data_IF_301817475380
#
_entry.id   IF_301817475380
#
_cell.length_a   1.000
_cell.length_b   1.000
_cell.length_c   1.000
_cell.angle_alpha   90.00
_cell.angle_beta   90.00
_cell.angle_gamma   90.00
#
_symmetry.space_group_name_H-M   'P 1'
#
loop_
_entity.id
_entity.type
_entity.pdbx_description
1 polymer ?
#
# COMPACT_ATOMS: atom_id res chain seq x y z
N UNK A 1 27.26 -0.85 -3.22
CA UNK A 1 26.43 0.05 -2.56
C UNK A 1 25.69 -1.31 -1.77
N UNK A 2 25.55 -1.05 -0.10
CA UNK A 2 24.58 -2.07 0.31
C UNK A 2 23.17 -1.59 0.27
N UNK A 3 22.12 -2.11 -0.46
CA UNK A 3 20.67 -1.52 -0.05
C UNK A 3 20.47 -1.11 1.39
N UNK A 4 19.90 -0.21 1.69
CA UNK A 4 19.07 0.39 2.93
C UNK A 4 17.91 -1.24 3.25
N UNK A 5 17.02 -0.70 4.37
CA UNK A 5 15.94 -1.44 4.54
C UNK A 5 14.84 -1.30 3.88
N UNK A 6 14.81 -0.16 3.40
CA UNK A 6 13.71 0.54 2.75
C UNK A 6 13.53 -0.15 1.32
N UNK A 7 15.05 0.20 0.53
CA UNK A 7 15.47 -0.34 -0.66
C UNK A 7 15.29 -1.84 -0.74
N UNK A 8 15.53 -2.39 -0.12
CA UNK A 8 15.47 -3.90 0.01
C UNK A 8 13.87 -4.20 0.32
N UNK A 9 12.90 -3.06 1.01
CA UNK A 9 11.59 -3.70 1.00
C UNK A 9 10.92 -3.35 -0.56
N UNK A 10 11.07 -2.75 -0.77
CA UNK A 10 10.52 -2.26 -1.94
C UNK A 10 11.05 -3.64 -3.15
N UNK A 11 12.41 -3.91 -2.96
CA UNK A 11 13.18 -4.58 -4.43
C UNK A 11 11.94 -5.93 -3.75
N UNK A 12 11.99 -6.43 -2.57
CA UNK A 12 11.21 -7.92 -2.44
C UNK A 12 9.68 -7.45 -2.37
N UNK A 13 9.01 -6.58 -2.61
CA UNK A 13 7.94 -6.38 -3.05
C UNK A 13 7.47 -6.66 -4.45
N UNK A 14 8.38 -5.71 -5.36
CA UNK A 14 8.50 -5.99 -6.53
C UNK A 14 8.55 -7.21 -7.70
N UNK A 15 9.49 -7.99 -6.65
CA UNK A 15 9.87 -9.20 -7.09
C UNK A 15 8.30 -10.52 -6.72
N UNK A 16 7.71 -10.09 -5.20
CA UNK A 16 6.50 -10.73 -5.48
C UNK A 16 5.54 -10.17 -6.54
N UNK A 17 5.38 -8.49 -6.73
CA UNK A 17 4.38 -8.27 -8.05
C UNK A 17 5.02 -8.55 -9.24
N UNK A 18 6.27 -9.13 -9.74
CA UNK A 18 6.08 -10.30 -10.88
C UNK A 18 5.84 -11.39 -10.66
N UNK A 19 5.55 -12.30 -9.42
CA UNK A 19 5.66 -13.46 -9.23
C UNK A 19 3.59 -13.12 -9.49
N UNK A 20 3.30 -12.70 -8.60
CA UNK A 20 1.60 -12.31 -8.84
C UNK A 20 1.50 -12.11 -10.01
N UNK A 21 1.78 -11.28 -10.86
CA UNK A 21 1.40 -10.79 -12.11
C UNK A 21 1.52 -11.59 -13.10
N UNK A 22 2.62 -12.51 -12.69
CA UNK A 22 3.14 -13.89 -13.77
C UNK A 22 1.60 -14.67 -13.62
N UNK A 23 1.19 -14.99 -12.28
CA UNK A 23 0.13 -15.77 -11.85
C UNK A 23 -1.38 -15.83 -12.48
N UNK A 24 -1.37 -14.20 -12.34
CA UNK A 24 -2.88 -13.64 -12.67
C UNK A 24 -3.88 -14.03 -11.72
N UNK A 25 -3.92 -14.47 -10.75
CA UNK A 25 -5.10 -15.19 -10.50
C UNK A 25 -6.30 -14.82 -10.56
N UNK A 26 -6.85 -13.56 -11.13
CA UNK A 26 -8.22 -12.81 -11.66
C UNK A 26 -8.05 -12.98 -13.19
N UNK A 27 -7.22 -13.08 -13.81
CA UNK A 27 -7.25 -12.75 -15.23
C UNK A 27 -7.36 -11.62 -15.48
N UNK A 28 -6.31 -10.50 -14.66
CA UNK A 28 -6.92 -9.46 -14.71
C UNK A 28 -5.75 -8.33 -15.73
N UNK A 29 -4.57 -9.17 -15.73
CA UNK A 29 -3.23 -8.25 -16.64
C UNK A 29 -3.82 -7.74 -17.67
N UNK A 30 -4.83 -8.16 -18.80
CA UNK A 30 -4.96 -8.06 -20.18
C UNK A 30 -5.60 -6.70 -20.01
N UNK A 31 -6.83 -6.20 -18.62
CA UNK A 31 -7.44 -4.98 -18.82
C UNK A 31 -7.12 -4.32 -17.96
N UNK A 32 -6.54 -4.61 -17.15
CA UNK A 32 -6.19 -3.46 -15.85
C UNK A 32 -4.50 -3.12 -16.09
N UNK A 33 -4.24 -1.79 -15.22
CA UNK A 33 -3.11 -1.17 -15.00
C UNK A 33 -2.17 -2.17 -14.12
N UNK A 34 -0.88 -1.82 -14.34
CA UNK A 34 0.23 -2.61 -13.77
C UNK A 34 0.23 -2.97 -12.37
N UNK A 35 -0.86 -1.85 -11.55
CA UNK A 35 -0.55 -2.32 -10.12
C UNK A 35 -1.99 -2.92 -9.54
N UNK A 36 -2.39 -3.23 -10.06
CA UNK A 36 -4.06 -4.35 -9.88
C UNK A 36 -3.61 -5.11 -8.62
N UNK A 37 -2.50 -6.02 -8.49
CA UNK A 37 -2.59 -6.64 -7.26
C UNK A 37 -1.97 -6.61 -5.63
N UNK A 38 -1.41 -4.65 -6.08
CA UNK A 38 -0.98 -3.75 -5.03
C UNK A 38 -0.84 -4.04 -3.80
N UNK A 39 -2.38 -4.51 -3.63
CA UNK A 39 -2.71 -3.73 -2.04
C UNK A 39 -2.65 -5.75 -1.74
N UNK A 40 -2.35 -6.83 -2.30
CA UNK A 40 -2.45 -8.26 -2.06
C UNK A 40 -0.84 -8.49 -1.94
N UNK A 41 0.00 -8.13 -2.61
CA UNK A 41 1.50 -7.98 -2.60
C UNK A 41 1.88 -7.48 -1.69
N UNK A 42 2.04 -6.19 -1.29
CA UNK A 42 1.86 -5.54 0.06
C UNK A 42 1.71 -6.83 1.15
N UNK A 43 0.05 -7.19 1.33
CA UNK A 43 -0.08 -7.85 2.17
C UNK A 43 1.06 -9.07 2.25
N UNK A 44 1.44 -10.31 1.24
CA UNK A 44 1.98 -11.26 1.25
C UNK A 44 3.58 -10.49 1.70
N UNK A 45 4.21 -9.23 1.28
CA UNK A 45 5.24 -8.84 1.33
C UNK A 45 5.96 -9.19 2.93
N UNK A 46 4.36 -7.92 3.35
CA UNK A 46 4.15 -7.84 4.59
C UNK A 46 4.63 -9.15 5.49
N UNK A 47 3.40 -10.23 5.47
CA UNK A 47 3.70 -11.16 5.94
C UNK A 47 4.83 -12.56 6.35
N UNK A 48 5.62 -12.17 5.02
CA UNK A 48 6.47 -12.95 4.64
C UNK A 48 8.17 -12.53 5.68
N UNK A 49 7.26 -10.84 5.80
CA UNK A 49 8.99 -10.01 6.49
C UNK A 49 9.00 -10.56 8.14
N UNK A 50 7.22 -10.34 8.45
CA UNK A 50 7.34 -10.72 9.64
C UNK A 50 7.19 -12.67 10.40
N UNK A 51 7.50 -13.37 9.19
CA UNK A 51 7.00 -14.90 9.50
C UNK A 51 8.27 -15.57 8.94
N UNK A 52 9.71 -15.26 9.21
CA UNK A 52 11.02 -15.44 8.16
C UNK A 52 10.42 -16.87 7.73
N UNK A 53 9.83 -18.00 9.64
CA UNK A 53 10.30 -19.45 8.59
C UNK A 53 9.13 -20.10 8.60
N UNK A 54 8.23 -19.30 7.67
CA UNK A 54 6.73 -19.43 7.15
C UNK A 54 7.04 -20.65 6.32
N UNK A 55 6.38 -21.41 6.30
CA UNK A 55 6.33 -22.86 5.16
C UNK A 55 5.55 -22.45 4.18
N UNK A 56 5.97 -23.08 3.31
CA UNK A 56 5.47 -22.97 1.83
C UNK A 56 3.65 -23.25 1.91
N UNK A 57 3.07 -24.46 2.87
CA UNK A 57 1.55 -24.63 2.88
C UNK A 57 1.07 -23.38 3.60
N UNK A 58 1.51 -23.08 4.58
CA UNK A 58 0.88 -22.06 5.87
C UNK A 58 1.17 -20.56 4.94
N UNK A 59 2.10 -19.91 3.90
CA UNK A 59 2.53 -19.46 3.19
C UNK A 59 0.51 -19.08 2.15
N UNK A 60 1.19 -20.32 1.40
CA UNK A 60 -0.21 -20.62 0.34
C UNK A 60 -1.32 -20.29 1.10
N UNK A 61 -1.61 -20.87 2.62
CA UNK A 61 -2.98 -20.57 3.20
C UNK A 61 -3.20 -19.03 3.20
N UNK A 62 -2.43 -18.75 3.29
CA UNK A 62 -2.51 -16.78 3.93
C UNK A 62 -2.76 -16.10 2.61
N UNK A 63 -1.97 -16.73 1.34
CA UNK A 63 -2.08 -15.90 -0.01
C UNK A 63 -3.55 -16.06 -0.32
N UNK A 64 -3.94 -17.52 -0.16
CA UNK A 64 -5.29 -17.46 -0.63
C UNK A 64 -6.41 -16.81 0.22
N UNK A 65 -6.44 -16.19 1.32
CA UNK A 65 -7.19 -15.61 2.50
C UNK A 65 -6.86 -14.20 2.01
N UNK A 66 -5.67 -13.78 1.51
CA UNK A 66 -5.51 -12.58 1.28
C UNK A 66 -6.47 -12.39 -0.24
N UNK A 67 -6.45 -13.26 -1.00
CA UNK A 67 -7.28 -12.55 -2.32
C UNK A 67 -8.36 -13.15 -2.29
N UNK A 68 -8.70 -14.33 -1.42
CA UNK A 68 -10.52 -14.27 -1.22
C UNK A 68 -11.19 -13.67 -0.10
N UNK A 69 -10.13 -12.85 0.38
CA UNK A 69 -10.78 -11.27 0.91
C UNK A 69 -11.44 -10.46 0.07
N UNK A 70 -10.18 -10.13 -0.68
CA UNK A 70 -10.47 -8.65 -2.02
C UNK A 70 -11.59 -9.16 -3.00
N UNK A 71 -11.20 -10.82 -3.52
CA UNK A 71 -12.02 -10.67 -4.45
C UNK A 71 -13.18 -12.02 -4.30
N UNK A 72 -13.64 -12.25 -3.22
CA UNK A 72 -14.59 -13.03 -2.71
C UNK A 72 -15.04 -14.48 -2.93
N UNK A 73 -16.03 -14.96 -3.25
CA UNK A 73 -16.17 -15.88 -4.31
C UNK A 73 -15.84 -15.87 -5.79
N UNK A 74 -15.14 -14.93 -6.42
CA UNK A 74 -14.30 -15.24 -7.58
C UNK A 74 -13.11 -15.32 -7.64
N UNK A 75 -12.66 -15.44 -6.67
CA UNK A 75 -11.47 -16.36 -6.66
C UNK A 75 -11.62 -17.73 -6.40
N UNK A 76 -10.98 -18.77 -7.74
CA UNK A 76 -11.11 -19.99 -7.67
C UNK A 76 -9.37 -20.68 -8.18
N UNK A 77 -8.33 -20.24 -7.09
CA UNK A 77 -7.17 -21.15 -7.75
C UNK A 77 -7.48 -22.30 -6.74
N UNK A 78 -6.56 -23.22 -7.39
CA UNK A 78 -6.36 -24.48 -6.95
C UNK A 78 -5.31 -24.26 -5.88
N UNK A 79 -5.30 -25.17 -4.89
CA UNK A 79 -4.65 -25.66 -3.28
C UNK A 79 -2.60 -25.74 -4.45
N UNK A 80 -2.42 -26.39 -4.98
CA UNK A 80 -1.22 -26.64 -5.63
C UNK A 80 -0.38 -25.86 -6.78
N UNK A 81 -1.59 -24.57 -7.35
CA UNK A 81 -0.82 -23.58 -7.85
C UNK A 81 -0.33 -22.54 -6.85
N UNK A 82 -1.06 -22.02 -5.59
CA UNK A 82 -0.71 -21.54 -4.87
C UNK A 82 0.53 -21.59 -3.82
N UNK A 83 0.53 -22.99 -3.94
CA UNK A 83 1.92 -24.01 -2.90
C UNK A 83 3.22 -23.49 -3.74
N UNK A 84 2.94 -23.49 -5.37
CA UNK A 84 3.92 -23.08 -5.98
C UNK A 84 4.57 -21.52 -5.98
N UNK A 85 3.39 -20.75 -5.99
CA UNK A 85 3.61 -19.16 -5.89
C UNK A 85 4.44 -19.07 -4.87
N UNK A 86 4.33 -19.08 -3.69
CA UNK A 86 4.68 -19.10 -2.30
C UNK A 86 5.76 -20.28 -1.83
N UNK A 87 5.98 -20.94 -2.72
CA UNK A 87 7.54 -21.42 -3.30
C UNK A 87 8.60 -20.28 -3.57
N UNK A 88 7.94 -19.92 -4.43
CA UNK A 88 8.67 -18.47 -5.25
C UNK A 88 9.22 -17.77 -4.41
N UNK A 89 8.00 -17.15 -3.96
CA UNK A 89 7.91 -16.18 -3.16
C UNK A 89 8.80 -16.57 -1.27
N UNK A 90 9.30 -17.70 -1.47
CA UNK A 90 9.69 -17.83 0.00
C UNK A 90 11.65 -17.81 -0.74
N UNK A 91 11.51 -18.31 -1.75
CA UNK A 91 12.65 -18.30 -2.33
C UNK A 91 13.57 -17.22 -2.89
N UNK A 92 12.68 -16.00 -3.24
CA UNK A 92 13.15 -14.55 -3.36
C UNK A 92 13.42 -13.70 -2.03
N UNK A 93 12.33 -14.29 -1.08
CA UNK A 93 13.06 -13.43 0.72
C UNK A 93 13.99 -13.82 1.29
N UNK A 94 14.92 -14.92 0.65
CA UNK A 94 15.97 -15.36 1.26
C UNK A 94 16.99 -14.31 0.89
N UNK A 95 17.02 -13.73 -0.28
CA UNK A 95 17.81 -13.03 -0.34
C UNK A 95 17.66 -11.10 0.37
N UNK A 96 16.36 -10.92 1.23
CA UNK A 96 16.56 -9.82 1.56
C UNK A 96 16.06 -10.16 3.21
N UNK A 97 17.77 -10.19 3.91
CA UNK A 97 17.15 -9.97 5.23
C UNK A 97 16.74 -8.86 6.23
N UNK A 98 15.39 -8.86 6.17
CA UNK A 98 14.99 -7.68 6.90
C UNK A 98 14.35 -8.26 8.25
N UNK A 99 14.67 -7.20 9.03
CA UNK A 99 14.75 -7.11 10.79
C UNK A 99 13.98 -6.17 11.38
N UNK A 100 12.85 -6.01 10.74
CA UNK A 100 12.00 -5.59 11.51
C UNK A 100 10.48 -5.59 11.24
N UNK A 101 9.35 -5.25 11.73
CA UNK A 101 8.33 -6.14 12.13
C UNK A 101 7.33 -4.61 11.53
N UNK A 102 6.37 -5.53 10.38
CA UNK A 102 5.67 -4.70 9.16
C UNK A 102 4.41 -4.74 9.88
N UNK A 103 3.26 -3.69 9.84
CA UNK A 103 2.13 -4.31 10.41
C UNK A 103 1.04 -5.08 9.03
N UNK A 104 0.58 -6.40 9.17
CA UNK A 104 -0.31 -7.13 8.86
C UNK A 104 -1.31 -6.28 8.07
N UNK A 105 -1.59 -6.50 6.72
CA UNK A 105 -2.37 -5.14 5.96
C UNK A 105 -3.68 -6.56 5.67
N UNK A 106 -4.83 -5.93 6.32
CA UNK A 106 -6.44 -6.22 5.28
C UNK A 106 -6.74 -4.67 5.12
N UNK A 107 -6.75 -3.90 4.33
CA UNK A 107 -7.40 -3.08 4.29
C UNK A 107 -8.90 -3.21 4.15
N UNK A 108 -9.79 -3.31 5.52
CA UNK A 108 -10.98 -4.01 5.63
C UNK A 108 -11.94 -2.98 5.07
N UNK A 109 -11.90 -1.79 4.46
CA UNK A 109 -12.49 -0.96 4.23
C UNK A 109 -12.86 -0.78 3.14
N UNK A 110 -14.08 -1.04 2.56
CA UNK A 110 -14.79 -1.03 1.10
C UNK A 110 -15.51 0.66 0.78
N UNK A 111 -14.86 1.47 -0.49
CA UNK A 111 -15.07 2.81 -0.39
C UNK A 111 -16.43 2.37 -1.07
N UNK A 112 -17.48 2.82 -0.49
CA UNK A 112 -18.93 2.70 -0.94
C UNK A 112 -19.50 4.16 -1.61
N UNK A 113 -19.50 4.37 -2.88
CA UNK A 113 -19.45 5.87 -4.09
C UNK A 113 -21.26 5.45 -3.81
N UNK A 114 -22.18 6.45 -3.85
CA UNK A 114 -23.58 6.60 -3.59
C UNK A 114 -23.84 7.46 -5.23
N UNK A 115 -22.92 7.81 -6.19
CA UNK A 115 -23.15 8.05 -7.36
C UNK A 115 -21.94 8.45 -8.35
N UNK A 116 -22.02 8.79 -9.38
CA UNK A 116 -21.06 9.13 -10.26
C UNK A 116 -20.24 10.44 -9.77
N UNK A 117 -20.68 11.41 -9.24
CA UNK A 117 -19.94 12.63 -8.95
C UNK A 117 -19.14 12.52 -7.50
N UNK A 118 -20.07 11.65 -6.41
CA UNK A 118 -18.99 11.39 -5.62
C UNK A 118 -17.59 10.70 -5.61
N UNK A 119 -17.48 9.88 -6.48
CA UNK A 119 -16.61 9.08 -7.39
C UNK A 119 -15.40 9.59 -7.91
N UNK A 120 -16.06 11.05 -8.89
CA UNK A 120 -15.09 11.81 -9.23
C UNK A 120 -14.53 12.49 -8.52
N UNK A 121 -15.14 13.22 -7.37
CA UNK A 121 -14.29 14.29 -6.43
C UNK A 121 -13.32 13.50 -6.01
N UNK A 122 -13.94 12.09 -5.49
CA UNK A 122 -12.70 11.36 -4.32
C UNK A 122 -11.44 10.92 -5.88
N UNK A 123 -11.68 10.55 -6.69
CA UNK A 123 -10.60 10.24 -7.73
C UNK A 123 -10.12 11.47 -7.99
N UNK A 124 -10.56 12.85 -7.94
CA UNK A 124 -9.38 13.66 -8.52
C UNK A 124 -8.77 14.03 -7.21
N UNK A 125 -9.47 13.97 -5.71
CA UNK A 125 -8.27 14.46 -4.85
C UNK A 125 -7.35 13.36 -4.70
N UNK A 126 -7.48 11.80 -4.52
CA UNK A 126 -6.92 10.86 -4.82
C UNK A 126 -5.72 11.14 -5.15
N UNK A 127 -5.98 11.69 -6.62
CA UNK A 127 -4.71 11.67 -7.20
C UNK A 127 -3.82 13.07 -6.86
N UNK A 128 -4.16 14.15 -6.83
CA UNK A 128 -3.61 15.05 -5.81
C UNK A 128 -2.74 14.90 -5.07
N UNK A 129 -3.72 14.40 -3.74
CA UNK A 129 -3.05 13.78 -2.77
C UNK A 129 -1.83 12.92 -2.43
N UNK A 130 -2.15 11.99 -3.52
CA UNK A 130 -1.27 10.83 -4.29
C UNK A 130 0.31 11.73 -4.64
N UNK A 131 0.36 12.32 -5.39
CA UNK A 131 0.57 13.24 -5.82
C UNK A 131 1.76 14.19 -5.00
N UNK A 132 0.94 14.47 -3.96
CA UNK A 132 1.71 15.02 -3.18
C UNK A 132 2.67 14.72 -1.82
N UNK A 133 2.13 13.34 -1.46
CA UNK A 133 2.63 12.75 -0.68
C UNK A 133 3.71 11.59 -1.77
N UNK A 134 3.82 11.30 -3.07
CA UNK A 134 4.93 10.57 -3.27
C UNK A 134 5.74 11.74 -3.79
N UNK A 135 5.53 13.10 -3.78
CA UNK A 135 6.35 14.38 -4.00
C UNK A 135 7.77 14.43 -2.25
N UNK A 136 6.68 14.28 -0.98
CA UNK A 136 7.27 14.22 0.01
C UNK A 136 8.13 13.17 -0.01
N UNK A 137 7.90 11.69 -0.19
CA UNK A 137 8.73 10.79 -0.56
C UNK A 137 9.20 10.60 0.75
N UNK A 138 8.73 10.36 2.29
CA UNK A 138 8.94 10.07 3.19
C UNK A 138 10.01 9.13 3.99
N UNK A 139 10.38 7.78 3.07
CA UNK A 139 10.78 6.77 3.02
C UNK A 139 12.24 7.05 1.91
N UNK A 140 12.18 8.03 1.16
CA UNK A 140 13.31 8.10 -0.09
C UNK A 140 13.25 6.89 -1.03
N UNK A 141 12.21 6.61 -1.45
CA UNK A 141 11.64 5.55 -2.47
C UNK A 141 11.22 5.25 -3.38
N UNK A 142 10.65 6.84 -3.66
CA UNK A 142 10.03 7.23 -5.19
C UNK A 142 10.91 6.80 -6.34
N UNK A 143 12.13 6.98 -6.08
CA UNK A 143 12.84 6.70 -7.30
C UNK A 143 13.06 4.97 -7.85
N UNK A 144 12.47 4.05 -7.22
CA UNK A 144 12.52 2.90 -7.28
C UNK A 144 11.13 2.19 -7.15
N UNK A 145 10.25 2.87 -6.81
CA UNK A 145 8.93 2.14 -6.75
C UNK A 145 8.32 2.90 -7.50
N UNK A 146 6.93 2.07 -7.57
CA UNK A 146 5.70 2.64 -8.84
C UNK A 146 5.44 3.81 -7.83
N UNK A 147 4.27 4.67 -8.62
CA UNK A 147 3.96 6.06 -8.10
C UNK A 147 2.71 5.72 -7.24
N UNK A 148 2.33 4.34 -6.66
CA UNK A 148 1.01 4.15 -6.43
C UNK A 148 1.69 3.10 -4.49
N UNK A 149 2.59 3.20 -4.10
CA UNK A 149 3.38 2.76 -2.93
C UNK A 149 3.14 3.49 -1.90
N UNK A 150 2.69 4.92 -2.26
CA UNK A 150 1.78 5.34 -0.92
C UNK A 150 0.14 5.27 -0.87
N UNK A 151 -0.64 4.08 -2.14
CA UNK A 151 -2.14 4.31 -2.59
C UNK A 151 -2.70 4.39 -0.66
N UNK A 152 -2.29 3.44 -0.36
CA UNK A 152 -2.84 3.14 1.00
C UNK A 152 -2.59 4.01 2.01
N UNK A 153 -1.65 4.86 2.80
CA UNK A 153 -1.40 6.09 2.88
C UNK A 153 -2.43 7.22 2.74
N UNK A 154 -2.10 7.63 1.50
CA UNK A 154 -3.03 8.42 0.73
C UNK A 154 -4.87 8.15 0.69
N UNK A 155 -5.17 6.79 0.93
CA UNK A 155 -6.52 6.58 1.00
C UNK A 155 -6.96 6.86 2.80
N UNK A 156 -6.03 6.45 3.72
CA UNK A 156 -6.57 6.79 5.11
C UNK A 156 -6.11 8.25 5.26
N UNK A 157 -5.40 9.02 4.35
CA UNK A 157 -5.33 10.81 4.75
C UNK A 157 -7.06 11.21 4.28
N UNK A 158 -7.11 10.61 3.05
CA UNK A 158 -8.75 10.90 2.79
C UNK A 158 -9.78 11.01 3.52
N UNK A 159 -9.76 9.69 4.46
CA UNK A 159 -10.78 9.00 5.06
C UNK A 159 -10.60 10.31 6.13
N UNK A 160 -9.69 11.10 6.87
CA UNK A 160 -9.18 11.64 8.12
C UNK A 160 -9.77 13.41 7.51
N UNK A 161 -9.79 13.68 6.33
CA UNK A 161 -10.14 14.95 5.63
C UNK A 161 -11.38 14.70 5.79
N UNK A 162 -12.12 14.08 5.46
CA UNK A 162 -13.61 14.47 5.44
C UNK A 162 -14.38 14.61 6.97
N UNK A 163 -13.59 14.45 8.41
CA UNK A 163 -13.60 14.82 9.68
C UNK A 163 -13.71 16.44 9.81
N UNK A 164 -13.34 17.48 9.26
CA UNK A 164 -13.25 18.59 9.25
C UNK A 164 -12.27 19.04 10.11
N UNK A 165 -10.89 18.48 9.57
CA UNK A 165 -9.48 18.32 10.86
C UNK A 165 -8.72 19.62 10.38
N UNK A 166 -8.22 19.94 11.48
CA UNK A 166 -6.87 21.15 11.70
C UNK A 166 -6.00 20.56 11.01
N UNK A 167 -5.16 21.26 10.43
CA UNK A 167 -3.62 21.27 10.07
C UNK A 167 -2.75 20.76 11.09
N UNK A 168 -2.71 20.90 12.06
CA UNK A 168 -2.02 20.65 13.08
C UNK A 168 -2.44 18.72 13.40
N UNK A 169 -4.11 18.85 13.46
CA UNK A 169 -4.07 17.55 13.72
C UNK A 169 -4.35 16.24 12.49
N UNK A 170 -4.42 17.27 11.66
CA UNK A 170 -4.07 15.92 10.14
C UNK A 170 -2.65 15.75 10.11
N UNK A 171 -2.01 16.60 10.51
CA UNK A 171 -0.36 16.54 10.90
C UNK A 171 -0.13 15.21 11.47
N UNK A 172 -0.88 15.12 13.30
CA UNK A 172 -0.39 14.08 13.48
C UNK A 172 -1.37 12.74 13.00
N UNK A 173 -2.10 13.11 12.03
CA UNK A 173 -2.57 11.56 11.77
C UNK A 173 -2.07 11.11 10.84
N UNK A 174 -1.22 12.03 9.80
CA UNK A 174 -0.13 11.49 9.23
C UNK A 174 0.86 10.81 9.56
N UNK A 175 1.60 11.46 10.56
CA UNK A 175 2.37 10.73 11.24
C UNK A 175 1.91 9.44 12.01
N UNK A 176 0.89 9.22 12.54
CA UNK A 176 0.09 7.87 12.95
C UNK A 176 0.09 7.05 11.94
N UNK A 177 -0.59 7.84 10.84
CA UNK A 177 -0.82 6.58 9.23
C UNK A 177 0.48 6.12 9.18
N UNK A 178 1.60 6.88 8.78
CA UNK A 178 3.17 6.26 8.38
C UNK A 178 3.53 5.59 8.73
N UNK A 179 3.65 5.59 10.71
CA UNK A 179 4.47 5.50 11.33
C UNK A 179 3.65 3.84 11.70
N UNK A 180 2.09 3.75 11.04
CA UNK A 180 1.13 2.39 11.63
C UNK A 180 1.45 1.52 10.28
N UNK A 181 2.44 2.26 9.44
CA UNK A 181 2.49 1.37 7.97
C UNK A 181 3.84 1.14 7.81
N UNK A 182 4.98 1.69 8.12
CA UNK A 182 6.18 1.50 8.13
C UNK A 182 6.94 1.62 9.44
N UNK A 183 6.63 1.47 10.50
CA UNK A 183 7.08 1.72 11.71
C UNK A 183 8.46 2.05 12.02
N UNK A 184 9.48 1.47 12.00
CA UNK A 184 11.01 1.61 12.24
C UNK A 184 11.51 2.23 11.00
N UNK A 185 11.02 2.07 9.51
CA UNK A 185 11.50 2.26 8.47
C UNK A 185 10.93 4.07 8.34
N UNK A 186 10.00 4.31 9.33
CA UNK A 186 9.10 6.00 8.85
C UNK A 186 10.31 7.04 9.91
N UNK A 187 11.09 7.47 9.54
CA UNK A 187 11.74 8.49 9.93
C UNK A 187 12.25 9.64 9.31
N UNK A 188 11.67 10.66 9.93
CA UNK A 188 11.66 12.12 8.93
C UNK A 188 11.71 12.92 9.86
N UNK A 189 11.94 13.73 9.53
CA UNK A 189 12.72 15.37 10.30
C UNK A 189 11.84 16.02 10.72
N UNK A 190 11.75 16.92 11.76
CA UNK A 190 10.85 17.30 12.86
C UNK A 190 10.04 18.38 12.11
N UNK A 191 8.60 18.62 12.01
CA UNK A 191 7.83 19.36 11.55
C UNK A 191 7.55 19.71 9.73
N UNK A 192 8.04 18.34 9.10
CA UNK A 192 7.88 17.91 8.06
C UNK A 192 6.13 17.67 7.71
N UNK A 193 5.32 16.54 8.24
CA UNK A 193 4.04 16.37 8.42
C UNK A 193 3.27 17.75 8.46
N UNK A 194 3.42 18.67 8.93
CA UNK A 194 2.42 19.83 9.42
C UNK A 194 3.02 20.45 8.37
N UNK A 195 3.95 20.83 6.93
CA UNK A 195 3.82 21.11 5.68
C UNK A 195 2.96 20.56 4.50
N UNK A 196 3.28 19.23 4.80
CA UNK A 196 2.41 18.29 4.34
C UNK A 196 1.15 18.29 4.23
N UNK A 197 0.21 18.62 5.30
CA UNK A 197 -0.75 18.72 5.97
C UNK A 197 -1.28 19.90 5.58
N UNK A 198 -0.68 21.11 5.52
CA UNK A 198 -1.17 22.00 4.75
C UNK A 198 -1.21 21.79 3.58
N UNK A 199 -0.35 21.44 2.90
CA UNK A 199 -0.38 21.63 1.46
C UNK A 199 -1.87 20.47 1.03
N UNK A 200 -1.95 19.51 1.95
CA UNK A 200 -3.02 18.39 1.45
C UNK A 200 -4.53 19.35 1.35
N UNK A 201 -4.12 20.05 2.57
CA UNK A 201 -5.63 21.20 2.75
C UNK A 201 -6.14 22.12 1.90
N UNK A 202 -4.62 22.32 1.81
CA UNK A 202 -5.20 23.75 0.65
C UNK A 202 -5.73 22.86 -1.17
N UNK A 203 -5.38 21.76 -1.26
CA UNK A 203 -5.61 20.55 -2.74
C UNK A 203 -7.42 20.62 -1.89
N UNK A 204 -7.41 19.95 -0.81
CA UNK A 204 -8.56 19.34 -0.41
C UNK A 204 -9.95 20.45 -0.58
N UNK A 205 -9.57 21.84 -0.32
CA UNK A 205 -10.68 22.91 0.39
C UNK A 205 -10.87 23.43 -1.75
N UNK A 206 -10.06 23.01 -2.12
CA UNK A 206 -10.40 23.75 -4.38
C UNK A 206 -11.06 22.55 -4.46
N UNK A 207 -11.01 21.11 -4.41
CA UNK A 207 -12.05 20.07 -4.59
C UNK A 207 -13.16 20.45 -4.35
N UNK A 208 -13.49 20.98 -2.65
CA UNK A 208 -14.67 21.02 -2.38
C UNK A 208 -15.37 22.24 -2.54
N UNK A 209 -14.63 23.27 -3.37
CA UNK A 209 -14.89 24.51 -3.61
C UNK A 209 -15.15 25.35 -2.66
N UNK A 210 -14.79 25.06 -1.62
CA UNK A 210 -14.40 25.80 -0.16
C UNK A 210 -13.35 26.80 -0.30
N UNK A 211 -13.51 28.17 -0.91
CA UNK A 211 -12.86 29.47 -1.35
C UNK A 211 -12.21 29.35 -0.32
N UNK A 212 -10.97 30.09 -0.29
CA UNK A 212 -9.54 30.64 0.47
C UNK A 212 -9.93 31.68 0.97
#
# INVERSE_FOLDING_TARGET
MMLSSNEKLIEFGNEIKEIINLWDPMELMDFCPEDEYETEVKGIRNLVVNNKNIDKKSLAQEIRNIFKYYFSNEYKSKKDIEENVASKIIEKSKKYKLNFILPNYYDTKKIIFKNQKEADIYINLYIKINKIINLWDPLKIMDISFSNEYSYETNRIIEELSKNISAQDLAKKINKIFKNSYNELYEIEKNEEIKIARKILKAYNIEEGRGI
#
